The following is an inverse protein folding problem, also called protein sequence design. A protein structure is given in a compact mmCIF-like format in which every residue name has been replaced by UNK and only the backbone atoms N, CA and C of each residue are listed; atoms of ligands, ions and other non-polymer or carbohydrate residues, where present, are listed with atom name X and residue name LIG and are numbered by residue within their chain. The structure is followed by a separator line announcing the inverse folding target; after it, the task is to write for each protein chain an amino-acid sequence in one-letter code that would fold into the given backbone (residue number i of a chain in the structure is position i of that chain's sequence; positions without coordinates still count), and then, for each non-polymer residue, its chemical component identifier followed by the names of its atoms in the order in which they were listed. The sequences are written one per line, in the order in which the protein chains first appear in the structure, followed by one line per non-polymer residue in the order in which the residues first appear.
data_IF_245133840642
#
_entry.id   IF_245133840642
#
_cell.length_a   1.000
_cell.length_b   1.000
_cell.length_c   1.000
_cell.angle_alpha   90.00
_cell.angle_beta   90.00
_cell.angle_gamma   90.00
#
_symmetry.space_group_name_H-M   'P 1'
#
loop_
_entity.id
_entity.type
_entity.pdbx_description
1 polymer ?
#
# COMPACT_ATOMS: atom_id res chain seq x y z
N UNK A 1 -2.39 -4.63 -20.64
CA UNK A 1 -1.52 -3.49 -19.70
C UNK A 1 -0.60 -3.95 -18.99
N UNK A 2 -1.48 -3.82 -17.45
CA UNK A 2 -0.57 -3.57 -16.13
C UNK A 2 0.36 -5.44 -16.05
N UNK A 3 -0.15 -6.26 -16.05
CA UNK A 3 0.46 -7.64 -16.31
C UNK A 3 1.53 -7.63 -17.75
N UNK A 4 0.88 -7.46 -18.38
CA UNK A 4 2.56 -7.18 -19.74
C UNK A 4 3.36 -6.09 -19.21
N UNK A 5 3.36 -5.24 -18.84
CA UNK A 5 4.63 -4.41 -18.00
C UNK A 5 5.01 -5.28 -16.80
N UNK A 6 4.57 -6.58 -15.68
CA UNK A 6 5.10 -7.32 -15.17
C UNK A 6 6.31 -8.52 -16.15
N UNK A 7 5.74 -8.94 -17.16
CA UNK A 7 6.07 -9.89 -17.93
C UNK A 7 7.01 -9.26 -19.28
N UNK A 8 6.90 -8.30 -19.36
CA UNK A 8 8.12 -7.71 -20.32
C UNK A 8 9.04 -6.61 -20.12
N UNK A 9 8.68 -6.04 -18.84
CA UNK A 9 9.72 -4.91 -18.40
C UNK A 9 9.32 -3.53 -18.29
N UNK A 10 9.42 -2.77 -18.25
CA UNK A 10 9.44 -0.98 -18.78
C UNK A 10 10.65 -0.78 -20.11
N UNK A 11 9.44 -0.34 -20.88
CA UNK A 11 10.52 0.57 -22.53
C UNK A 11 11.53 0.94 -22.09
N UNK A 12 12.16 1.44 -20.72
CA UNK A 12 13.31 1.79 -20.76
C UNK A 12 14.48 1.00 -19.87
N UNK A 13 14.01 0.09 -19.90
CA UNK A 13 15.45 -1.31 -19.91
C UNK A 13 15.49 -1.47 -18.17
N UNK A 14 14.10 -1.28 -17.37
CA UNK A 14 14.47 -2.37 -16.63
C UNK A 14 13.80 -3.82 -16.07
N UNK A 15 14.88 -4.16 -15.74
CA UNK A 15 14.46 -5.93 -15.83
C UNK A 15 13.12 -6.02 -15.51
N UNK A 16 12.73 -6.96 -16.22
CA UNK A 16 11.17 -7.65 -15.73
C UNK A 16 11.35 -8.19 -14.40
N UNK A 17 12.04 -9.00 -14.06
CA UNK A 17 12.28 -9.27 -12.71
C UNK A 17 11.85 -8.39 -11.53
N UNK A 18 12.33 -6.90 -11.76
CA UNK A 18 12.44 -5.97 -10.89
C UNK A 18 11.38 -5.02 -10.85
N UNK A 19 10.73 -5.20 -12.18
CA UNK A 19 10.07 -3.75 -12.33
C UNK A 19 8.62 -4.38 -11.33
N UNK A 20 8.14 -3.45 -10.34
CA UNK A 20 7.29 -3.61 -9.75
C UNK A 20 7.35 -4.85 -8.28
N UNK A 21 8.58 -4.77 -7.61
CA UNK A 21 8.98 -5.66 -6.74
C UNK A 21 8.26 -5.39 -4.98
N UNK A 22 7.92 -4.86 -4.61
CA UNK A 22 7.02 -4.25 -3.27
C UNK A 22 7.62 -4.03 -2.42
N UNK A 23 8.45 -2.94 -3.10
CA UNK A 23 9.32 -2.00 -2.81
C UNK A 23 9.02 -0.62 -1.74
N UNK A 24 7.98 -0.39 -2.05
CA UNK A 24 6.88 0.52 -1.16
C UNK A 24 6.57 0.18 0.03
N UNK A 25 6.46 -0.98 0.40
CA UNK A 25 6.11 -1.40 1.96
C UNK A 25 7.36 -1.17 2.77
N UNK A 26 8.45 -1.02 2.45
CA UNK A 26 10.12 -0.99 3.29
C UNK A 26 9.26 0.41 4.08
N UNK A 27 8.78 1.72 3.75
CA UNK A 27 8.67 2.81 4.20
C UNK A 27 7.44 2.50 5.40
N UNK A 28 7.00 1.18 5.39
CA UNK A 28 5.40 0.75 5.93
C UNK A 28 5.60 -0.28 6.54
N UNK A 29 6.92 -1.07 6.71
CA UNK A 29 6.91 -2.19 7.61
C UNK A 29 6.58 -2.10 9.00
N UNK A 30 7.24 -1.14 9.31
CA UNK A 30 7.11 0.00 11.20
C UNK A 30 5.56 0.03 11.71
N UNK A 31 4.46 0.60 10.62
CA UNK A 31 3.49 0.75 11.13
C UNK A 31 2.58 -0.49 10.95
N UNK A 32 2.78 -1.61 10.10
CA UNK A 32 1.80 -2.76 9.67
C UNK A 32 2.61 -3.62 11.23
N UNK A 33 4.05 -3.73 11.69
CA UNK A 33 4.65 -4.16 12.79
C UNK A 33 3.68 -3.85 14.08
N UNK A 34 3.13 -2.24 13.95
CA UNK A 34 2.31 -1.76 15.32
C UNK A 34 1.07 -2.78 15.11
N UNK A 35 0.28 -2.08 14.15
CA UNK A 35 -0.69 -2.75 14.02
C UNK A 35 -1.25 -4.04 14.43
N UNK A 36 -0.44 -5.44 13.54
CA UNK A 36 -0.10 -6.75 13.91
C UNK A 36 -0.09 -6.55 15.24
N UNK A 37 0.83 -6.21 16.15
CA UNK A 37 1.05 -6.45 17.32
C UNK A 37 -0.02 -6.00 17.95
N UNK A 38 -0.64 -4.85 18.19
CA UNK A 38 -2.15 -4.26 18.30
C UNK A 38 -2.89 -5.14 18.27
N UNK A 39 -3.41 -5.78 17.35
CA UNK A 39 -4.46 -6.89 17.46
C UNK A 39 -3.99 -8.34 17.54
N UNK A 40 -2.88 -8.39 17.43
CA UNK A 40 -2.26 -9.83 17.59
C UNK A 40 -2.37 -10.41 16.40
N UNK A 41 -2.63 -10.21 15.39
CA UNK A 41 -2.71 -11.09 14.50
C UNK A 41 -1.90 -11.84 13.54
N UNK A 42 -2.77 -13.10 13.25
CA UNK A 42 -1.28 -14.39 12.84
C UNK A 42 -1.66 -14.56 11.31
N UNK A 43 -2.45 -13.70 10.62
CA UNK A 43 -2.36 -13.73 9.42
C UNK A 43 -2.14 -12.66 8.60
N UNK A 44 -1.34 -11.92 7.62
CA UNK A 44 -1.87 -11.24 6.78
C UNK A 44 -1.43 -11.14 4.98
N UNK A 45 -2.98 -10.19 5.01
CA UNK A 45 -2.97 -10.35 3.14
C UNK A 45 -2.19 -8.98 2.87
N UNK A 46 -1.24 -9.15 1.82
CA UNK A 46 -0.98 -7.58 1.05
C UNK A 46 -1.22 -7.94 -0.21
N UNK A 47 -2.41 -6.97 -0.09
CA UNK A 47 -3.13 -6.59 -1.32
C UNK A 47 -2.66 -5.74 -2.61
N UNK A 48 -1.74 -6.21 -3.65
CA UNK A 48 -1.80 -5.51 -4.54
C UNK A 48 0.00 -5.85 -4.26
N UNK A 49 0.48 -6.53 -3.67
CA UNK A 49 2.07 -6.82 -3.71
C UNK A 49 3.20 -6.89 -4.57
N UNK A 50 2.66 -6.74 -5.39
CA UNK A 50 3.92 -7.14 -6.85
C UNK A 50 4.27 -8.43 -6.59
N UNK A 51 5.71 -8.12 -6.47
CA UNK A 51 6.23 -9.36 -6.71
C UNK A 51 6.89 -10.01 -5.08
N UNK A 52 6.76 -8.92 -4.06
CA UNK A 52 7.21 -9.42 -3.15
C UNK A 52 8.52 -9.74 -2.25
N UNK A 53 9.37 -9.13 -3.02
CA UNK A 53 10.57 -9.77 -3.07
C UNK A 53 10.80 -8.97 -1.81
N UNK A 54 10.67 -8.18 -0.99
CA UNK A 54 10.47 -7.73 0.39
C UNK A 54 10.43 -8.48 1.82
N UNK A 55 9.96 -9.55 1.39
CA UNK A 55 9.16 -10.84 2.32
C UNK A 55 11.08 -12.03 2.05
N UNK A 56 11.25 -12.34 1.07
CA UNK A 56 12.28 -12.97 0.77
C UNK A 56 13.58 -12.22 1.43
N UNK A 57 13.70 -11.07 1.80
CA UNK A 57 14.64 -10.88 2.38
C UNK A 57 14.82 -10.71 3.71
N UNK A 58 16.41 -10.98 3.90
CA UNK A 58 16.69 -11.23 5.37
C UNK A 58 17.67 -10.04 5.87
N UNK A 59 17.72 -9.75 6.74
CA UNK A 59 18.70 -8.94 7.74
C UNK A 59 18.32 -7.35 6.61
N UNK A 60 16.76 -7.12 6.46
CA UNK A 60 16.77 -5.71 6.43
C UNK A 60 16.69 -4.65 7.02
N UNK A 61 17.75 -3.55 6.33
CA UNK A 61 17.64 -2.10 7.09
C UNK A 61 16.08 -1.61 6.51
N UNK A 62 15.24 -1.11 7.97
CA UNK A 62 14.34 -0.14 7.68
C UNK A 62 14.59 1.71 7.74
N UNK A 63 13.92 2.15 7.28
CA UNK A 63 14.16 3.68 7.55
C UNK A 63 14.07 4.03 8.99
N UNK A 64 15.40 4.56 9.47
CA UNK A 64 15.85 4.98 10.93
C UNK A 64 16.62 4.00 10.98
N UNK A 65 17.39 3.14 10.12
CA UNK A 65 18.40 2.51 10.14
C UNK A 65 18.72 1.52 11.53
N UNK A 66 17.08 0.77 11.72
CA UNK A 66 16.94 -0.73 12.13
C UNK A 66 16.98 -1.62 11.73
N UNK A 67 17.66 -2.50 11.89
CA UNK A 67 17.56 -3.87 10.93
C UNK A 67 16.86 -4.86 11.51
N UNK A 68 16.05 -5.15 11.44
CA UNK A 68 15.06 -6.46 11.34
C UNK A 68 15.39 -7.80 10.16
N UNK A 69 14.93 -9.02 10.92
CA UNK A 69 15.76 -10.30 10.22
C UNK A 69 14.99 -10.82 9.34
N UNK A 70 13.20 -10.44 9.10
CA UNK A 70 12.38 -10.60 7.83
C UNK A 70 11.60 -10.20 8.22
N UNK A 71 10.55 -9.51 7.54
CA UNK A 71 9.14 -8.86 7.70
C UNK A 71 8.36 -9.90 8.51
N UNK A 72 8.01 -11.45 7.80
CA UNK A 72 7.55 -12.32 8.73
C UNK A 72 7.53 -12.19 10.86
N UNK A 73 9.10 -12.18 10.66
CA UNK A 73 9.34 -12.02 12.35
C UNK A 73 9.48 -11.36 12.62
N UNK A 74 9.22 -9.82 12.00
CA UNK A 74 9.56 -8.54 12.64
C UNK A 74 7.90 -7.85 13.01
N UNK A 75 6.36 -9.02 11.79
CA UNK A 75 5.25 -8.61 12.44
C UNK A 75 4.31 -9.97 13.05
N UNK A 76 5.27 -10.78 13.78
CA UNK A 76 5.29 -12.07 14.31
C UNK A 76 3.92 -12.38 14.01
N UNK A 77 3.62 -12.89 12.54
CA UNK A 77 2.27 -13.58 11.87
C UNK A 77 2.78 -15.35 11.90
N UNK A 78 2.03 -15.44 11.23
CA UNK A 78 2.32 -17.05 11.06
C UNK A 78 2.13 -17.14 9.60
N UNK A 79 1.55 -16.39 8.76
CA UNK A 79 1.11 -16.51 6.91
C UNK A 79 0.97 -14.97 6.87
N UNK A 80 1.85 -15.12 5.95
CA UNK A 80 1.83 -13.75 4.61
C UNK A 80 1.12 -14.20 3.57
N UNK A 81 0.33 -13.88 2.79
CA UNK A 81 -0.42 -14.17 2.06
C UNK A 81 -0.65 -13.11 0.87
N UNK A 82 0.22 -13.28 -0.03
CA UNK A 82 0.22 -12.07 -1.42
C UNK A 82 -0.71 -12.32 -2.48
N UNK A 83 -0.92 -11.12 -2.82
CA UNK A 83 -2.02 -11.07 -3.85
C UNK A 83 -1.41 -9.69 -5.36
N UNK A 84 -1.45 -10.01 -6.47
CA UNK A 84 -1.54 -8.99 -7.29
C UNK A 84 -1.59 -9.41 -8.39
N UNK A 85 -2.53 -9.19 -9.20
CA UNK A 85 -3.52 -9.45 -10.40
C UNK A 85 -2.33 -9.43 -11.78
N UNK A 86 -1.60 -8.73 -11.70
CA UNK A 86 -0.40 -8.39 -12.53
C UNK A 86 1.03 -9.51 -12.21
N UNK A 87 0.52 -10.33 -11.38
CA UNK A 87 1.92 -11.37 -10.79
C UNK A 87 1.32 -12.64 -10.80
N UNK A 88 1.53 -13.35 -12.12
CA UNK A 88 0.47 -14.46 -12.78
C UNK A 88 0.54 -15.36 -11.09
N UNK A 89 1.87 -15.70 -10.77
CA UNK A 89 2.03 -16.48 -9.22
C UNK A 89 0.84 -15.75 -7.89
N UNK A 90 0.84 -14.51 -7.71
CA UNK A 90 -0.34 -14.28 -7.18
C UNK A 90 -1.49 -13.32 -7.52
N UNK A 91 -2.09 -14.04 -8.59
CA UNK A 91 -3.32 -13.39 -9.70
C UNK A 91 -4.53 -14.43 -8.67
N UNK A 92 -4.60 -14.78 -8.51
CA UNK A 92 -5.44 -15.82 -7.84
C UNK A 92 -6.19 -14.80 -6.79
N UNK A 93 -7.38 -14.40 -7.16
CA UNK A 93 -8.22 -13.50 -5.83
C UNK A 93 -8.53 -14.50 -4.36
N UNK A 94 -7.51 -13.66 -3.53
CA UNK A 94 -8.10 -14.20 -2.39
C UNK A 94 -9.28 -14.67 -2.02
N UNK A 95 -9.34 -15.76 -1.01
CA UNK A 95 -10.60 -16.82 -0.84
C UNK A 95 -10.41 -16.38 0.84
N UNK A 96 -11.29 -15.69 1.39
CA UNK A 96 -10.94 -16.12 2.92
C UNK A 96 -10.87 -14.75 3.66
N UNK A 97 -10.53 -14.39 5.02
CA UNK A 97 -10.52 -13.55 6.22
C UNK A 97 -9.02 -13.35 6.70
N UNK A 98 -8.41 -12.46 6.91
CA UNK A 98 -7.19 -12.23 7.52
C UNK A 98 -7.59 -11.48 8.52
N UNK A 99 -6.42 -11.70 9.73
CA UNK A 99 -6.10 -10.79 10.80
C UNK A 99 -5.81 -9.50 10.58
N UNK A 100 -4.96 -9.42 9.38
CA UNK A 100 -4.61 -7.93 8.81
C UNK A 100 -4.41 -8.32 7.30
N UNK A 101 -5.30 -6.74 6.30
CA UNK A 101 -4.93 -6.42 5.33
C UNK A 101 -4.31 -5.26 5.25
N UNK A 102 -3.44 -5.50 4.59
CA UNK A 102 -2.48 -4.49 4.10
C UNK A 102 -2.61 -3.87 2.16
N UNK A 103 -2.30 -2.88 1.71
CA UNK A 103 -1.89 -2.13 0.87
C UNK A 103 -0.78 -1.25 0.76
N UNK A 104 -0.02 -0.80 -0.29
CA UNK A 104 0.96 0.15 0.14
C UNK A 104 0.91 0.48 -2.03
N UNK A 105 0.89 1.83 -2.50
CA UNK A 105 0.60 2.04 -3.98
C UNK A 105 -0.41 1.35 -4.28
N UNK A 106 -1.45 0.72 -4.08
CA UNK A 106 -2.11 0.47 -4.82
C UNK A 106 -3.83 1.39 -5.32
N UNK A 107 -4.38 1.67 -4.47
CA UNK A 107 -5.40 2.76 -4.60
C UNK A 107 -5.61 3.77 -5.44
N UNK A 108 -4.35 4.20 -5.49
CA UNK A 108 -4.37 4.98 -6.35
C UNK A 108 -4.68 4.78 -8.23
N UNK A 109 -4.15 3.66 -8.27
CA UNK A 109 -3.96 2.88 -9.48
C UNK A 109 -5.85 2.65 -9.95
N UNK A 110 -6.85 2.20 -8.80
CA UNK A 110 -7.97 2.00 -9.36
C UNK A 110 -8.83 2.92 -9.68
N UNK A 111 -9.55 3.12 -10.70
CA UNK A 111 -10.77 4.10 -11.21
C UNK A 111 -11.86 4.48 -9.96
N UNK A 112 -11.40 5.44 -9.94
CA UNK A 112 -12.68 6.34 -8.78
C UNK A 112 -13.91 5.41 -8.50
N UNK A 113 -14.87 5.05 -9.51
CA UNK A 113 -15.86 4.28 -9.47
C UNK A 113 -15.92 2.55 -8.68
N UNK A 114 -14.43 2.17 -9.12
CA UNK A 114 -14.15 0.94 -8.50
C UNK A 114 -13.64 1.33 -7.13
N UNK A 115 -13.33 2.18 -6.52
CA UNK A 115 -12.93 2.51 -4.95
C UNK A 115 -14.05 1.52 -4.21
N UNK A 116 -15.18 1.93 -4.01
CA UNK A 116 -16.35 2.09 -3.10
C UNK A 116 -16.32 0.27 -3.17
N UNK A 117 -15.88 -0.30 -4.16
CA UNK A 117 -16.16 -2.08 -4.06
C UNK A 117 -14.77 -2.54 -3.64
N UNK A 118 -13.84 -1.46 -3.73
CA UNK A 118 -12.55 -1.99 -3.55
C UNK A 118 -12.27 -1.86 -2.47
N UNK A 119 -12.76 -0.93 -1.78
CA UNK A 119 -12.44 -0.73 -0.49
C UNK A 119 -13.22 -1.63 0.40
N UNK A 120 -14.64 -2.06 0.39
CA UNK A 120 -15.31 -2.96 0.74
C UNK A 120 -14.99 -4.48 0.43
N UNK A 121 -14.08 -4.61 -0.15
CA UNK A 121 -13.46 -6.17 -0.58
C UNK A 121 -12.51 -5.79 0.81
N UNK A 122 -11.51 -4.75 1.00
CA UNK A 122 -10.76 -5.38 1.65
C UNK A 122 -10.85 -5.19 2.76
N UNK A 123 -11.85 -4.40 3.62
CA UNK A 123 -12.52 -4.71 5.04
C UNK A 123 -13.27 -5.57 5.33
N UNK A 124 -14.12 -6.15 3.92
CA UNK A 124 -14.13 -7.56 4.58
C UNK A 124 -13.53 -8.47 4.71
N UNK A 125 -12.66 -8.73 4.40
CA UNK A 125 -11.40 -9.78 4.25
C UNK A 125 -10.62 -9.12 5.48
N UNK A 126 -10.50 -8.20 6.12
CA UNK A 126 -9.93 -8.04 7.24
C UNK A 126 -10.75 -8.07 8.51
N UNK A 127 -10.16 -9.07 9.64
CA UNK A 127 -10.77 -9.25 10.63
C UNK A 127 -10.36 -8.46 11.80
N UNK A 128 -9.09 -8.04 11.98
CA UNK A 128 -8.45 -7.27 13.06
C UNK A 128 -7.82 -5.94 12.68
N UNK A 129 -7.54 -5.82 11.63
CA UNK A 129 -6.43 -4.40 11.34
C UNK A 129 -7.01 -4.32 9.76
N UNK A 130 -6.61 -3.01 9.14
CA UNK A 130 -6.68 -2.37 7.88
C UNK A 130 -5.35 -1.46 7.89
N UNK A 131 -4.05 -1.52 6.96
CA UNK A 131 -3.36 -0.66 6.50
C UNK A 131 -3.17 -0.57 5.15
N UNK A 132 -3.32 0.45 4.62
CA UNK A 132 -3.36 1.51 3.24
C UNK A 132 -2.38 2.45 3.09
N UNK A 133 -1.60 2.58 2.22
CA UNK A 133 -0.91 3.65 1.96
C UNK A 133 -1.62 4.09 0.23
N UNK A 134 -1.20 5.41 0.51
CA UNK A 134 -2.07 6.07 -1.22
C UNK A 134 -0.97 6.96 -1.38
N UNK A 135 -0.85 7.50 -2.46
CA UNK A 135 -0.09 8.56 -3.30
C UNK A 135 -1.07 9.77 -3.88
N UNK A 136 -1.44 10.41 -2.88
CA UNK A 136 -2.45 11.54 -3.67
C UNK A 136 -1.71 12.38 -4.52
N UNK A 137 -0.98 11.99 -5.54
CA UNK A 137 -0.47 13.25 -6.16
C UNK A 137 -0.04 12.41 -7.80
N UNK A 138 0.13 12.71 -8.97
CA UNK A 138 0.75 12.05 -10.43
C UNK A 138 1.47 11.83 -10.32
N UNK A 139 1.44 10.33 -10.84
CA UNK A 139 2.64 9.61 -10.48
C UNK A 139 3.61 9.68 -11.38
N UNK A 140 5.29 9.59 -11.76
CA UNK A 140 5.95 9.96 -12.79
C UNK A 140 5.59 8.91 -13.93
N UNK A 141 5.45 7.80 -13.77
CA UNK A 141 5.16 7.06 -14.92
C UNK A 141 4.03 7.32 -15.96
N UNK A 142 3.77 7.56 -16.72
CA UNK A 142 3.25 7.58 -18.23
C UNK A 142 2.50 6.62 -18.90
N UNK A 143 1.91 5.44 -19.22
CA UNK A 143 1.32 4.80 -19.89
C UNK A 143 1.20 4.61 -21.02
N UNK A 144 1.86 4.01 -21.61
CA UNK A 144 1.55 4.13 -23.52
C UNK A 144 0.53 4.78 -24.25
N UNK A 145 -0.52 4.34 -23.60
CA UNK A 145 -1.82 5.24 -23.68
C UNK A 145 -1.77 6.80 -23.72
N UNK A 146 -0.96 7.17 -22.93
CA UNK A 146 -0.35 8.59 -22.60
C UNK A 146 -1.38 9.06 -21.59
N UNK A 147 -2.23 8.16 -20.55
CA UNK A 147 -2.31 8.27 -19.39
C UNK A 147 -1.63 8.06 -17.80
N UNK A 148 -2.14 9.65 -17.29
CA UNK A 148 -0.28 8.92 -15.71
C UNK A 148 -1.14 7.39 -15.31
N UNK A 149 -0.53 6.53 -14.59
CA UNK A 149 -0.51 5.35 -13.79
C UNK A 149 -1.70 6.00 -12.54
N UNK A 150 -1.59 7.09 -11.68
CA UNK A 150 -2.19 7.15 -10.84
C UNK A 150 -3.43 7.99 -11.57
N UNK A 151 -4.43 7.05 -11.66
CA UNK A 151 -5.91 7.36 -12.29
C UNK A 151 -6.95 8.07 -11.38
N UNK A 152 -6.92 7.88 -9.87
CA UNK A 152 -7.33 8.08 -9.00
C UNK A 152 -6.71 9.10 -8.19
N UNK A 153 -6.42 10.65 -8.03
CA UNK A 153 -5.89 11.66 -7.50
C UNK A 153 -6.90 12.58 -6.63
N UNK A 154 -7.20 11.84 -5.38
CA UNK A 154 -8.53 12.80 -4.96
C UNK A 154 -8.01 13.14 -3.29
N UNK A 155 -8.00 14.08 -2.92
CA UNK A 155 -8.17 14.95 -1.70
C UNK A 155 -8.06 13.98 -0.67
N UNK A 156 -7.46 13.86 0.58
CA UNK A 156 -7.52 13.28 1.96
C UNK A 156 -9.33 13.37 2.33
N UNK A 157 -9.78 14.42 2.38
CA UNK A 157 -10.85 14.40 2.34
C UNK A 157 -12.18 13.45 1.92
N UNK A 158 -11.76 13.56 0.86
CA UNK A 158 -12.55 12.75 -0.33
C UNK A 158 -12.40 10.70 0.01
N UNK A 159 -11.28 10.82 -0.01
CA UNK A 159 -10.87 9.35 0.96
C UNK A 159 -11.23 8.95 2.25
N UNK A 160 -11.39 10.25 3.14
CA UNK A 160 -11.99 10.03 4.55
C UNK A 160 -13.49 9.33 4.10
N UNK A 161 -14.34 10.36 3.32
CA UNK A 161 -15.58 10.02 2.71
C UNK A 161 -16.05 8.69 2.72
N UNK A 162 -14.42 8.26 1.37
CA UNK A 162 -14.92 6.90 1.40
C UNK A 162 -14.99 5.85 2.09
N UNK A 163 -13.40 5.76 3.04
CA UNK A 163 -13.09 5.38 3.78
C UNK A 163 -14.28 5.02 5.07
N UNK A 164 -14.80 6.08 5.43
CA UNK A 164 -15.94 5.90 6.88
C UNK A 164 -17.27 5.47 6.25
N UNK A 165 -17.58 5.23 4.70
CA UNK A 165 -18.52 4.58 4.44
C UNK A 165 -18.08 3.32 4.13
N UNK A 166 -17.08 2.74 3.81
CA UNK A 166 -16.73 1.65 3.66
C UNK A 166 -16.50 0.62 5.15
N UNK A 167 -15.79 1.79 5.86
CA UNK A 167 -15.91 0.55 7.49
C UNK A 167 -16.74 0.60 8.27
N UNK A 168 -18.21 1.45 7.70
CA UNK A 168 -19.62 1.36 8.71
C UNK A 168 -19.89 -0.13 8.63
N UNK A 169 -20.13 -0.55 10.05
CA UNK A 169 -20.04 -2.14 10.01
C UNK A 169 -19.07 -2.88 10.67
N UNK A 170 -18.08 -2.76 9.98
CA UNK A 170 -16.68 -3.41 10.03
C UNK A 170 -16.43 -3.63 11.39
N UNK A 171 -16.31 -4.82 12.17
CA UNK A 171 -15.97 -5.22 13.52
C UNK A 171 -14.23 -5.20 14.00
N UNK A 172 -13.29 -4.83 12.49
CA UNK A 172 -12.35 -4.71 13.27
C UNK A 172 -11.51 -3.95 14.36
N UNK A 173 -10.64 -4.11 15.09
CA UNK A 173 -9.78 -2.90 16.35
C UNK A 173 -9.21 -2.30 15.54
N UNK A 174 -8.80 -2.18 13.92
CA UNK A 174 -7.92 -0.60 13.95
C UNK A 174 -7.90 -0.92 12.47
N UNK A 175 -7.86 0.76 11.83
CA UNK A 175 -7.57 0.70 10.45
C UNK A 175 -6.76 2.21 10.52
N UNK A 176 -5.48 2.09 9.65
CA UNK A 176 -5.05 3.36 9.48
C UNK A 176 -4.50 3.53 7.59
N UNK A 177 -5.51 4.43 7.16
CA UNK A 177 -4.78 4.84 6.03
C UNK A 177 -3.72 6.14 6.25
N UNK A 178 -2.76 5.90 5.29
CA UNK A 178 -1.45 7.17 5.42
C UNK A 178 -1.63 7.65 4.04
N UNK A 179 -2.01 8.60 3.71
CA UNK A 179 -2.24 9.27 2.13
C UNK A 179 -1.72 10.76 2.04
N UNK A 180 -0.87 10.49 1.18
CA UNK A 180 0.39 12.02 0.82
C UNK A 180 -0.03 12.32 -0.66
N UNK A 181 0.06 13.83 0.12
CA UNK A 181 -0.18 14.75 -0.99
C UNK A 181 1.56 15.65 -1.27
N UNK A 182 1.64 16.55 -2.74
CA UNK A 182 2.17 16.95 -2.56
C UNK A 182 1.88 18.06 -2.09
N UNK A 183 3.20 19.08 -1.85
CA UNK A 183 2.63 20.70 -1.28
C UNK A 183 2.88 21.32 -2.21
N UNK A 184 1.97 22.36 -2.41
CA UNK A 184 2.44 23.53 -3.59
C UNK A 184 3.86 23.78 -3.68
N UNK A 185 4.54 23.91 -5.17
CA UNK A 185 5.34 24.97 -4.97
C UNK A 185 6.55 25.38 -4.60
N UNK A 186 5.83 26.15 -4.12
CA UNK A 186 6.12 27.82 -3.04
C UNK A 186 6.42 27.06 -1.97
N UNK A 187 5.63 26.33 -0.98
CA UNK A 187 6.03 26.36 -0.09
C UNK A 187 6.79 24.83 0.17
N UNK A 188 6.64 24.15 -0.77
CA UNK A 188 7.59 22.57 -0.79
C UNK A 188 8.99 23.16 -0.85
N UNK A 189 9.24 24.69 -2.02
CA UNK A 189 10.70 24.58 -2.49
C UNK A 189 11.51 25.11 -0.84
N UNK A 190 10.39 26.37 -0.12
CA UNK A 190 10.71 26.67 0.82
C UNK A 190 11.22 25.34 1.91
N UNK A 191 10.09 24.58 2.49
CA UNK A 191 10.58 23.73 3.44
C UNK A 191 11.77 22.99 2.84
N UNK A 192 11.48 22.63 1.82
CA UNK A 192 13.38 21.70 1.15
C UNK A 192 15.02 22.27 1.72
N UNK A 193 14.82 23.43 1.99
CA UNK A 193 16.00 24.05 1.95
C UNK A 193 16.05 24.44 3.43
N UNK A 194 15.17 23.63 4.39
CA UNK A 194 14.73 23.42 5.79
C UNK A 194 14.89 22.20 6.46
N UNK A 195 15.41 21.41 5.58
CA UNK A 195 15.05 19.69 5.51
C UNK A 195 13.93 19.23 5.55
N UNK A 196 12.51 19.73 5.36
CA UNK A 196 11.32 19.70 5.43
C UNK A 196 10.77 19.27 4.33
N UNK A 197 10.05 17.94 3.91
CA UNK A 197 9.78 16.63 3.22
C UNK A 197 9.04 17.60 2.24
N UNK A 198 8.80 17.24 0.74
CA UNK A 198 7.57 18.29 -0.19
C UNK A 198 6.54 17.44 -0.38
N UNK A 199 6.22 16.39 0.47
CA UNK A 199 4.99 16.19 0.70
C UNK A 199 4.31 16.42 1.95
N UNK A 200 2.86 16.14 1.99
CA UNK A 200 2.42 15.72 3.44
C UNK A 200 1.38 14.67 3.83
N UNK A 201 1.52 14.26 4.61
CA UNK A 201 1.29 12.83 4.97
C UNK A 201 -0.49 13.55 5.69
N UNK A 202 -1.67 12.85 6.00
CA UNK A 202 -2.70 13.04 6.31
C UNK A 202 -2.83 11.37 6.61
N UNK A 203 -3.08 11.40 7.69
CA UNK A 203 -3.30 9.93 8.38
C UNK A 203 -4.56 10.15 8.59
N UNK A 204 -5.39 9.17 8.32
CA UNK A 204 -6.98 8.84 8.76
C UNK A 204 -6.85 7.27 10.05
N UNK A 205 -7.23 7.26 10.92
CA UNK A 205 -7.42 6.11 11.38
C UNK A 205 -8.07 5.89 12.66
N UNK A 206 -8.43 4.72 13.28
CA UNK A 206 -9.32 4.57 14.27
C UNK A 206 -8.76 3.02 14.86
N UNK A 207 -8.50 3.27 16.10
CA UNK A 207 -7.90 2.28 17.08
C UNK A 207 -9.02 1.88 18.68
N UNK A 208 -9.34 0.44 17.95
CA UNK A 208 -10.24 0.28 19.31
C UNK A 208 -9.56 0.05 20.81
#
# INVERSE_FOLDING_TARGET
MYREVHEAGLVDGADASKVFGGGSLLDHIEIVGRLSNHTRAKSILDYGSGKGLLYEAEHLELPGGKVIRSVQEYWNVDDIHLYDPGVEEYAARPTGGYDGVISTDVLEHIPEEDIDWVLAECFSMASGFLYMNIASYPAKKILPNGWNAHVTIQPPAWWQDKIGTAAQGWGGEAYVFDITEKRNRLWGSILRRLGGSRFKLTRIESWG
#
